data_IF_197227703916
#
_entry.id   IF_197227703916
#
_cell.length_a   1.000
_cell.length_b   1.000
_cell.length_c   1.000
_cell.angle_alpha   90.00
_cell.angle_beta   90.00
_cell.angle_gamma   90.00
#
_symmetry.space_group_name_H-M   'P 1'
#
loop_
_entity.id
_entity.type
_entity.pdbx_description
1 polymer ?
#
# COMPACT_ATOMS: atom_id res chain seq x y z
N UNK A 1 -5.21 -55.28 32.99
CA UNK A 1 -6.13 -54.88 34.24
C UNK A 1 -6.27 -53.65 33.44
N UNK A 2 -7.14 -53.07 33.07
CA UNK A 2 -8.47 -52.61 33.69
C UNK A 2 -8.27 -51.16 34.20
N UNK A 3 -8.89 -50.05 34.03
CA UNK A 3 -10.43 -50.08 34.23
C UNK A 3 -10.75 -48.19 33.56
N UNK A 4 -11.12 -47.73 33.16
CA UNK A 4 -13.02 -47.49 32.96
C UNK A 4 -13.47 -46.28 33.75
N UNK A 5 -13.96 -45.33 32.48
CA UNK A 5 -14.94 -44.34 32.70
C UNK A 5 -14.77 -42.99 34.11
N UNK A 6 -15.75 -42.07 33.47
CA UNK A 6 -16.35 -41.69 33.41
C UNK A 6 -16.81 -40.28 32.88
N UNK A 7 -17.90 -40.05 31.67
CA UNK A 7 -18.56 -38.83 31.50
C UNK A 7 -19.33 -38.09 32.47
N UNK A 8 -19.62 -36.79 32.31
CA UNK A 8 -20.59 -36.07 32.02
C UNK A 8 -20.66 -34.84 31.80
N UNK A 9 -21.51 -35.25 30.70
CA UNK A 9 -22.34 -33.82 29.87
C UNK A 9 -22.82 -32.84 31.27
N UNK A 10 -23.00 -31.31 30.48
CA UNK A 10 -23.79 -30.85 31.10
C UNK A 10 -24.18 -29.82 29.90
N UNK A 11 -25.16 -29.83 29.55
CA UNK A 11 -25.96 -28.97 28.14
C UNK A 11 -26.89 -27.74 29.13
N UNK A 12 -27.07 -26.43 29.13
CA UNK A 12 -28.39 -25.37 29.81
C UNK A 12 -28.22 -24.73 28.51
N UNK A 13 -29.31 -25.11 27.70
CA UNK A 13 -30.12 -23.97 27.21
C UNK A 13 -30.97 -23.55 28.18
N UNK A 14 -31.28 -21.94 28.31
CA UNK A 14 -32.25 -20.95 28.26
C UNK A 14 -31.89 -19.66 28.02
N UNK A 15 -32.87 -19.09 26.84
CA UNK A 15 -33.98 -18.81 27.08
C UNK A 15 -34.14 -17.51 26.41
N UNK A 16 -34.63 -17.13 25.29
CA UNK A 16 -34.65 -15.42 25.18
C UNK A 16 -35.87 -15.01 25.99
N UNK A 17 -35.82 -13.45 26.49
CA UNK A 17 -36.85 -12.50 26.26
C UNK A 17 -36.32 -11.48 25.51
N UNK A 18 -37.84 -11.28 24.57
CA UNK A 18 -37.92 -9.76 24.04
C UNK A 18 -38.19 -8.67 25.01
N UNK A 19 -38.29 -7.54 25.19
CA UNK A 19 -39.16 -6.61 25.60
C UNK A 19 -38.73 -5.49 24.92
N UNK A 20 -39.96 -4.69 24.31
CA UNK A 20 -40.14 -3.57 23.19
C UNK A 20 -40.84 -2.51 24.69
N UNK A 21 -40.78 -1.64 23.95
CA UNK A 21 -41.56 0.31 24.43
C UNK A 21 -40.75 0.99 25.44
N UNK A 22 -40.26 2.07 25.27
CA UNK A 22 -41.15 3.02 25.13
C UNK A 22 -40.47 4.24 24.83
N UNK A 23 -41.09 5.40 24.10
CA UNK A 23 -40.96 6.67 23.79
C UNK A 23 -41.25 7.56 25.00
N UNK A 24 -40.61 8.49 25.22
CA UNK A 24 -40.43 9.83 25.58
C UNK A 24 -39.65 11.07 25.21
N UNK A 25 -40.70 11.85 24.81
CA UNK A 25 -40.25 13.40 24.19
C UNK A 25 -39.90 13.92 25.32
N UNK A 26 -39.67 15.68 25.44
CA UNK A 26 -38.38 16.06 25.44
C UNK A 26 -38.71 16.94 26.71
N UNK A 27 -37.29 17.69 27.58
CA UNK A 27 -38.06 18.55 28.20
C UNK A 27 -36.35 19.85 27.60
N UNK A 28 -36.57 20.51 27.34
CA UNK A 28 -35.62 21.57 26.88
C UNK A 28 -34.15 22.26 28.24
N UNK A 29 -33.40 22.30 28.27
CA UNK A 29 -32.89 22.97 29.12
C UNK A 29 -31.36 23.72 28.51
N UNK A 30 -31.47 24.88 28.45
CA UNK A 30 -30.59 25.63 28.05
C UNK A 30 -28.94 25.92 28.25
N UNK A 31 -28.09 26.29 27.48
CA UNK A 31 -26.65 26.77 27.39
C UNK A 31 -25.70 26.36 27.97
N UNK A 32 -24.58 26.24 27.09
CA UNK A 32 -23.79 26.38 27.25
C UNK A 32 -22.53 26.36 26.01
N UNK A 33 -22.56 27.81 25.42
CA UNK A 33 -21.50 28.02 24.61
C UNK A 33 -19.89 27.45 24.60
N UNK A 34 -19.60 26.25 24.39
CA UNK A 34 -18.02 26.05 24.61
C UNK A 34 -17.67 26.25 22.87
N UNK A 35 -16.73 26.95 22.39
CA UNK A 35 -16.04 27.32 20.73
C UNK A 35 -15.95 25.93 20.62
N UNK A 36 -15.90 25.63 19.75
CA UNK A 36 -16.22 24.70 18.57
C UNK A 36 -14.95 25.26 17.93
N UNK A 37 -13.88 24.80 17.61
CA UNK A 37 -12.84 24.62 16.82
C UNK A 37 -13.64 24.81 15.16
N UNK A 38 -12.57 25.53 14.57
CA UNK A 38 -13.14 25.72 13.36
C UNK A 38 -13.39 24.45 12.23
N UNK A 39 -14.74 23.51 11.66
CA UNK A 39 -14.97 22.65 11.02
C UNK A 39 -14.03 22.98 9.63
N UNK A 40 -13.37 21.80 9.47
CA UNK A 40 -12.83 21.47 7.93
C UNK A 40 -14.08 22.08 6.94
N UNK A 41 -13.35 22.93 5.80
CA UNK A 41 -14.41 22.90 4.74
C UNK A 41 -14.76 21.74 4.09
N UNK A 42 -16.56 21.28 3.96
CA UNK A 42 -16.46 20.23 3.83
C UNK A 42 -16.15 20.24 2.03
N UNK A 43 -15.97 19.29 1.16
CA UNK A 43 -15.69 19.11 -0.22
C UNK A 43 -16.80 19.42 -0.91
N UNK A 44 -16.62 20.34 -1.61
CA UNK A 44 -17.91 20.83 -2.46
C UNK A 44 -17.65 19.63 -3.62
N UNK A 45 -18.77 18.67 -3.53
CA UNK A 45 -19.34 17.56 -3.79
C UNK A 45 -19.60 18.35 -5.35
N UNK A 46 -18.86 18.13 -6.45
CA UNK A 46 -19.64 18.51 -7.91
C UNK A 46 -20.01 17.95 -8.68
N UNK A 47 -21.17 18.06 -9.00
CA UNK A 47 -21.76 16.86 -10.01
C UNK A 47 -21.38 17.52 -11.22
N UNK A 48 -20.16 16.23 -11.41
CA UNK A 48 -19.59 16.24 -12.56
C UNK A 48 -18.34 15.12 -12.32
N UNK A 49 -18.21 14.09 -13.37
CA UNK A 49 -17.41 12.89 -13.34
C UNK A 49 -15.87 13.20 -12.95
N UNK A 50 -15.17 14.44 -12.22
CA UNK A 50 -14.13 14.91 -12.86
C UNK A 50 -12.97 13.62 -11.51
N UNK A 51 -12.11 13.71 -11.76
CA UNK A 51 -10.58 13.16 -11.34
C UNK A 51 -10.66 13.79 -9.82
N UNK A 52 -10.80 13.04 -8.62
CA UNK A 52 -10.60 12.95 -7.70
C UNK A 52 -9.55 13.73 -7.39
N UNK A 53 -9.29 15.16 -6.46
CA UNK A 53 -8.23 15.72 -6.29
C UNK A 53 -8.68 16.85 -5.33
N UNK A 54 -7.21 17.18 -4.58
CA UNK A 54 -7.55 17.87 -3.57
C UNK A 54 -6.02 18.85 -3.40
N UNK A 55 -5.84 19.48 -2.16
CA UNK A 55 -4.44 19.88 -1.64
C UNK A 55 -4.57 21.52 -2.11
N UNK A 56 -3.72 22.11 -1.52
CA UNK A 56 -3.15 23.12 -1.69
C UNK A 56 -1.78 23.55 -1.89
N UNK A 57 -1.00 22.47 -1.48
CA UNK A 57 0.62 22.55 -1.04
C UNK A 57 1.23 23.02 -2.60
N UNK A 58 2.84 22.82 -2.35
CA UNK A 58 3.62 23.59 -3.52
C UNK A 58 4.38 21.55 -4.08
N UNK A 59 3.45 20.97 -3.00
CA UNK A 59 4.35 19.42 -3.97
C UNK A 59 3.25 19.29 -4.83
N UNK A 60 3.39 18.34 -6.30
CA UNK A 60 2.42 17.93 -6.62
C UNK A 60 2.43 16.54 -6.97
N UNK A 61 1.15 15.57 -6.55
CA UNK A 61 1.28 14.39 -6.30
C UNK A 61 0.06 13.54 -7.29
N UNK A 62 0.82 12.57 -7.43
CA UNK A 62 -0.05 12.05 -8.98
C UNK A 62 -0.38 10.71 -7.98
N UNK A 63 -1.56 10.67 -7.75
CA UNK A 63 -2.17 9.23 -6.77
C UNK A 63 -2.19 7.97 -7.79
N UNK A 64 -1.61 7.40 -8.18
CA UNK A 64 -2.00 5.68 -8.75
C UNK A 64 -3.16 4.54 -8.03
N UNK A 65 -3.44 4.13 -8.81
CA UNK A 65 -5.01 3.48 -7.79
C UNK A 65 -5.03 2.51 -9.08
N UNK A 66 -5.92 1.37 -8.46
CA UNK A 66 -6.23 0.78 -9.50
C UNK A 66 -6.08 -1.08 -8.76
N UNK A 67 -7.40 -2.33 -9.31
CA UNK A 67 -6.96 -3.38 -8.95
C UNK A 67 -6.56 -3.91 -7.33
N UNK A 68 -7.43 -2.99 -6.57
CA UNK A 68 -7.86 -3.18 -5.12
C UNK A 68 -9.07 -2.19 -5.03
N UNK A 69 -10.07 -2.74 -3.64
CA UNK A 69 -10.68 -1.89 -3.70
C UNK A 69 -10.32 -1.17 -1.91
N UNK A 70 -10.70 0.19 -1.70
CA UNK A 70 -10.81 0.71 -0.82
C UNK A 70 -11.86 1.36 -0.30
N UNK A 71 -11.86 2.01 1.07
CA UNK A 71 -12.50 3.07 1.55
C UNK A 71 -12.31 4.51 0.92
N UNK A 72 -13.20 4.76 0.16
CA UNK A 72 -12.83 6.07 -0.69
C UNK A 72 -12.79 7.18 0.27
N UNK A 73 -14.08 6.91 1.23
CA UNK A 73 -14.20 8.43 1.83
C UNK A 73 -12.89 8.66 3.05
N UNK A 74 -12.16 7.78 3.29
CA UNK A 74 -11.54 7.67 4.26
C UNK A 74 -9.36 7.57 3.66
N UNK A 75 -9.79 7.37 2.49
CA UNK A 75 -8.89 7.23 1.94
C UNK A 75 -8.69 8.88 1.38
N UNK A 76 -9.57 9.24 0.56
CA UNK A 76 -8.95 10.26 0.37
C UNK A 76 -9.06 11.81 1.62
N UNK A 77 -9.65 11.17 2.63
CA UNK A 77 -9.45 12.23 3.75
C UNK A 77 -7.93 11.92 4.35
N UNK A 78 -7.26 10.88 3.94
CA UNK A 78 -5.63 10.76 4.11
C UNK A 78 -5.06 11.48 3.17
N UNK A 79 -4.92 11.65 2.09
CA UNK A 79 -4.69 13.32 1.23
C UNK A 79 -4.80 14.17 1.41
N UNK A 80 -5.83 14.64 2.11
CA UNK A 80 -6.28 16.01 1.78
C UNK A 80 -5.74 16.52 3.32
N UNK A 81 -5.15 15.28 4.55
CA UNK A 81 -4.72 15.53 5.72
C UNK A 81 -3.26 16.24 5.69
N UNK A 82 -2.62 16.34 4.49
CA UNK A 82 -1.65 16.62 3.85
C UNK A 82 -1.53 18.03 2.91
N UNK A 83 -2.91 18.69 2.52
CA UNK A 83 -3.44 19.45 1.95
C UNK A 83 -2.97 20.80 1.56
N UNK A 84 -1.86 20.99 3.18
CA UNK A 84 -1.05 22.78 3.40
C UNK A 84 0.29 21.93 2.53
N UNK A 85 0.70 20.49 2.32
CA UNK A 85 2.01 20.75 2.00
C UNK A 85 1.83 19.79 0.27
N UNK A 86 0.92 19.27 -0.34
CA UNK A 86 0.61 18.76 -1.58
C UNK A 86 -0.40 19.14 -1.95
N UNK A 87 -0.59 19.38 -2.93
CA UNK A 87 -1.61 19.09 -4.14
C UNK A 87 -1.69 18.08 -5.21
N UNK A 88 -2.85 16.66 -4.77
CA UNK A 88 -2.75 15.80 -5.12
C UNK A 88 -3.81 15.67 -6.26
N UNK A 89 -3.92 14.15 -7.36
CA UNK A 89 -4.83 14.43 -8.29
C UNK A 89 -4.62 12.79 -8.45
N UNK A 90 -5.86 12.53 -8.52
CA UNK A 90 -5.94 10.29 -8.31
C UNK A 90 -5.81 10.22 -9.65
N UNK A 91 -5.61 9.11 -10.47
CA UNK A 91 -5.46 8.77 -11.59
C UNK A 91 -5.61 6.95 -11.33
N UNK A 92 -6.74 6.24 -12.45
CA UNK A 92 -6.51 5.27 -11.97
C UNK A 92 -5.66 4.52 -13.71
N UNK A 93 -5.29 3.44 -13.10
CA UNK A 93 -4.92 2.50 -14.41
C UNK A 93 -6.28 2.22 -15.36
N UNK A 94 -6.52 2.03 -16.93
CA UNK A 94 -5.02 1.81 -17.58
C UNK A 94 -5.13 3.87 -17.86
N UNK A 95 -5.22 4.68 -17.80
CA UNK A 95 -4.97 6.60 -17.84
C UNK A 95 -3.70 6.49 -17.11
N UNK A 96 -3.57 6.27 -15.97
CA UNK A 96 -2.26 6.29 -15.69
C UNK A 96 -0.98 5.80 -16.11
N UNK A 97 -0.83 5.05 -16.86
CA UNK A 97 -0.05 4.14 -17.80
C UNK A 97 0.50 5.20 -19.22
N UNK A 98 -0.36 6.19 -19.14
CA UNK A 98 -0.18 7.42 -20.08
C UNK A 98 0.28 8.12 -19.53
N UNK A 99 0.29 8.71 -18.35
CA UNK A 99 0.58 9.64 -16.91
C UNK A 99 2.08 9.65 -16.65
N UNK A 100 2.12 8.23 -16.83
CA UNK A 100 3.58 7.75 -16.06
C UNK A 100 4.13 8.09 -17.26
N UNK A 101 4.80 9.07 -18.17
CA UNK A 101 5.84 9.24 -18.90
C UNK A 101 6.72 10.34 -18.83
N UNK A 102 8.15 10.54 -19.48
CA UNK A 102 8.45 11.90 -19.21
C UNK A 102 7.79 12.78 -19.99
N UNK A 103 6.90 13.07 -20.89
CA UNK A 103 6.02 13.37 -21.81
C UNK A 103 5.34 14.28 -20.47
N UNK A 104 4.58 13.70 -19.16
CA UNK A 104 3.89 14.48 -18.17
C UNK A 104 4.73 14.73 -17.02
N UNK A 105 6.11 14.62 -16.56
CA UNK A 105 6.59 14.35 -15.56
C UNK A 105 6.71 16.27 -15.44
N UNK A 106 6.56 16.98 -15.30
CA UNK A 106 6.38 18.32 -15.34
C UNK A 106 5.22 18.10 -14.78
N UNK A 107 3.92 18.04 -14.85
CA UNK A 107 2.63 17.78 -13.78
C UNK A 107 3.02 17.32 -12.15
N UNK A 108 3.90 16.57 -12.36
CA UNK A 108 4.00 16.02 -10.63
C UNK A 108 5.46 15.89 -10.53
N UNK A 109 5.80 16.08 -9.11
CA UNK A 109 6.80 16.36 -8.40
C UNK A 109 7.54 14.53 -7.72
N UNK A 110 6.18 14.12 -7.69
CA UNK A 110 5.96 12.86 -6.83
C UNK A 110 4.83 11.89 -7.01
N UNK A 111 5.24 10.32 -7.98
CA UNK A 111 4.33 9.17 -7.90
C UNK A 111 3.79 8.36 -7.05
N UNK A 112 2.68 8.43 -6.68
CA UNK A 112 2.43 8.09 -5.25
C UNK A 112 1.23 6.61 -5.66
N UNK A 113 1.76 5.56 -5.35
CA UNK A 113 0.98 4.24 -5.86
C UNK A 113 0.42 3.50 -4.48
N UNK A 114 -1.10 3.57 -4.94
CA UNK A 114 -1.79 2.19 -4.34
C UNK A 114 -2.70 1.78 -5.10
N UNK A 115 -2.13 0.96 -5.63
CA UNK A 115 -2.49 -0.19 -6.84
C UNK A 115 -2.41 -1.15 -6.45
N UNK A 116 -2.79 -2.17 -7.42
CA UNK A 116 -2.34 -3.53 -7.80
C UNK A 116 -2.16 -3.79 -9.34
N UNK A 117 -1.29 -2.82 -10.19
CA UNK A 117 -1.02 -3.18 -11.65
C UNK A 117 -1.09 -4.36 -11.77
N UNK A 118 -1.88 -4.78 -12.84
CA UNK A 118 -2.11 -6.12 -13.56
C UNK A 118 -2.31 -7.05 -12.55
N UNK A 119 -3.63 -6.89 -11.30
CA UNK A 119 -4.11 -7.77 -10.92
C UNK A 119 -4.88 -8.68 -11.50
N UNK A 120 -4.71 -10.02 -11.46
CA UNK A 120 -5.62 -11.42 -11.63
C UNK A 120 -6.67 -11.23 -11.99
N UNK A 121 -7.37 -11.22 -13.35
CA UNK A 121 -8.25 -11.65 -13.99
C UNK A 121 -9.16 -12.61 -14.39
N UNK A 122 -10.40 -13.11 -14.02
CA UNK A 122 -11.26 -14.37 -13.43
C UNK A 122 -11.22 -14.67 -12.15
N UNK A 123 -12.04 -15.85 -11.77
CA UNK A 123 -12.87 -16.32 -10.35
C UNK A 123 -11.85 -17.48 -10.40
N UNK A 124 -11.33 -18.12 -8.97
CA UNK A 124 -10.72 -19.01 -8.35
C UNK A 124 -11.63 -20.20 -8.83
N UNK A 125 -11.29 -21.25 -10.10
CA UNK A 125 -12.10 -22.29 -10.37
C UNK A 125 -13.27 -22.16 -11.34
N UNK A 126 -13.50 -20.41 -11.51
CA UNK A 126 -14.07 -20.25 -12.86
C UNK A 126 -14.21 -20.36 -14.15
N UNK A 127 -14.78 -20.40 -15.33
CA UNK A 127 -14.54 -20.31 -16.68
C UNK A 127 -13.65 -18.92 -16.71
N UNK A 128 -12.59 -19.18 -18.38
CA UNK A 128 -11.62 -18.16 -18.24
C UNK A 128 -12.53 -16.65 -18.47
N UNK A 129 -11.69 -15.18 -18.60
CA UNK A 129 -12.55 -14.54 -19.17
C UNK A 129 -12.95 -14.45 -20.45
N UNK A 130 -13.70 -13.78 -20.74
CA UNK A 130 -13.73 -13.97 -22.50
C UNK A 130 -12.32 -13.13 -23.05
N UNK A 131 -12.05 -12.06 -22.09
CA UNK A 131 -11.06 -10.87 -22.95
C UNK A 131 -9.81 -11.15 -21.95
N UNK A 132 -8.87 -12.11 -22.39
CA UNK A 132 -7.76 -12.05 -21.30
C UNK A 132 -6.73 -11.36 -22.71
N UNK A 133 -6.00 -10.39 -22.06
CA UNK A 133 -4.68 -9.66 -22.21
C UNK A 133 -3.79 -10.60 -22.84
N UNK A 134 -3.36 -10.73 -23.95
CA UNK A 134 -2.06 -11.10 -24.62
C UNK A 134 -0.85 -11.16 -23.42
N UNK A 135 0.26 -12.42 -23.67
CA UNK A 135 0.88 -12.19 -22.62
C UNK A 135 0.50 -12.16 -21.32
N UNK A 136 -0.68 -12.35 -20.95
CA UNK A 136 -1.49 -12.47 -19.31
C UNK A 136 -0.90 -14.47 -18.61
N UNK A 137 0.28 -14.00 -17.42
CA UNK A 137 0.81 -15.24 -16.96
C UNK A 137 -0.72 -16.06 -16.45
N UNK A 138 -0.91 -17.12 -16.74
CA UNK A 138 -2.05 -18.02 -16.30
C UNK A 138 -1.73 -19.18 -14.58
N UNK A 139 -2.43 -18.54 -14.03
CA UNK A 139 -2.23 -19.72 -12.71
C UNK A 139 -3.20 -21.03 -13.06
N UNK A 140 -2.80 -22.13 -12.43
CA UNK A 140 -3.58 -23.20 -12.26
C UNK A 140 -5.00 -23.19 -12.26
N UNK A 141 -5.57 -21.96 -11.10
CA UNK A 141 -6.88 -21.81 -10.92
C UNK A 141 -7.82 -20.88 -11.88
N UNK A 142 -7.61 -20.93 -13.11
CA UNK A 142 -7.84 -20.55 -14.03
C UNK A 142 -7.89 -18.57 -14.03
N UNK A 143 -7.03 -18.08 -13.06
CA UNK A 143 -6.66 -16.62 -12.80
C UNK A 143 -5.67 -16.06 -13.73
N UNK A 144 -6.01 -14.89 -14.33
CA UNK A 144 -4.54 -14.20 -15.71
C UNK A 144 -4.39 -12.95 -15.25
N UNK A 145 -2.76 -12.80 -14.75
CA UNK A 145 -2.22 -11.81 -14.52
C UNK A 145 -1.75 -11.45 -15.76
N UNK A 146 -2.29 -10.04 -16.03
CA UNK A 146 -2.57 -9.18 -17.50
C UNK A 146 -0.60 -8.31 -17.08
N UNK A 147 0.23 -8.10 -17.96
CA UNK A 147 1.10 -7.64 -18.01
C UNK A 147 0.63 -6.01 -18.27
N UNK A 148 1.90 -5.28 -18.10
CA UNK A 148 1.86 -3.71 -18.27
C UNK A 148 1.41 -3.59 -19.58
N UNK A 149 1.17 -2.23 -20.30
CA UNK A 149 0.84 -2.32 -21.45
C UNK A 149 2.23 -1.73 -21.80
N UNK A 150 2.77 -1.69 -23.04
CA UNK A 150 3.70 -1.58 -23.93
C UNK A 150 4.22 0.05 -23.90
N UNK A 151 3.02 0.68 -23.23
CA UNK A 151 3.58 2.07 -23.33
C UNK A 151 4.24 1.85 -21.81
N UNK A 152 3.31 1.56 -20.49
CA UNK A 152 4.18 1.72 -19.54
C UNK A 152 5.47 1.39 -19.48
N UNK A 153 5.90 -0.33 -20.05
CA UNK A 153 7.37 -0.93 -19.99
C UNK A 153 8.07 0.24 -20.55
N UNK A 154 8.01 0.74 -21.50
CA UNK A 154 8.74 2.07 -22.46
C UNK A 154 8.97 2.98 -21.89
N UNK A 155 7.49 3.64 -21.18
CA UNK A 155 7.76 5.13 -20.57
C UNK A 155 8.16 5.52 -19.19
N UNK A 156 8.39 4.58 -18.25
CA UNK A 156 8.04 4.48 -16.61
C UNK A 156 9.17 4.10 -16.37
N UNK A 157 10.41 3.69 -17.00
CA UNK A 157 11.67 3.53 -17.02
C UNK A 157 12.65 4.62 -17.47
N UNK A 158 12.26 5.78 -18.24
CA UNK A 158 12.47 6.78 -18.63
C UNK A 158 12.10 7.93 -17.89
N UNK A 159 10.88 7.84 -17.04
CA UNK A 159 10.03 8.48 -15.64
C UNK A 159 11.20 8.43 -14.87
N UNK A 160 11.59 7.28 -14.54
CA UNK A 160 12.41 6.97 -13.32
C UNK A 160 13.87 7.65 -13.79
N UNK A 161 14.37 7.71 -14.99
CA UNK A 161 15.35 8.47 -15.01
C UNK A 161 15.54 9.99 -15.16
N UNK A 162 14.39 10.39 -15.19
CA UNK A 162 14.46 11.68 -14.86
C UNK A 162 14.76 12.30 -13.37
N UNK A 163 14.63 11.15 -12.57
CA UNK A 163 14.70 11.57 -11.18
C UNK A 163 13.40 12.38 -10.44
N UNK A 164 12.21 11.88 -10.61
CA UNK A 164 11.20 12.23 -9.62
C UNK A 164 11.26 11.47 -8.35
N UNK A 165 10.31 11.58 -7.45
CA UNK A 165 10.20 10.92 -5.95
C UNK A 165 8.86 9.96 -6.88
N UNK A 166 9.02 8.74 -5.79
CA UNK A 166 8.19 7.68 -5.84
C UNK A 166 8.04 7.04 -4.21
N UNK A 167 6.52 6.48 -4.33
CA UNK A 167 5.98 6.46 -2.57
C UNK A 167 5.24 5.37 -3.45
N UNK A 168 5.76 4.22 -2.77
CA UNK A 168 4.85 2.84 -2.57
C UNK A 168 3.88 2.38 -1.21
N UNK A 169 2.40 2.30 -1.63
CA UNK A 169 2.09 2.26 -0.27
C UNK A 169 1.55 0.65 -0.53
N UNK A 170 1.66 -0.36 1.03
CA UNK A 170 1.02 -1.34 0.86
C UNK A 170 1.24 -2.67 0.15
N UNK A 171 -0.04 -2.52 -0.60
CA UNK A 171 -0.41 -3.35 -1.82
C UNK A 171 0.33 -3.24 -3.08
N UNK A 172 0.72 -2.28 -3.54
CA UNK A 172 1.79 -1.79 -4.30
C UNK A 172 2.85 -2.64 -4.72
N UNK A 173 3.17 -3.87 -4.00
CA UNK A 173 4.02 -4.53 -3.78
C UNK A 173 3.58 -5.84 -5.04
N UNK A 174 2.40 -6.09 -4.81
CA UNK A 174 2.00 -7.08 -5.44
C UNK A 174 1.91 -6.19 -7.17
N UNK A 175 1.88 -5.34 -7.32
CA UNK A 175 1.83 -4.92 -8.60
C UNK A 175 2.35 -5.88 -9.78
N UNK A 176 2.12 -6.19 -11.10
CA UNK A 176 2.63 -6.87 -11.87
C UNK A 176 3.73 -8.02 -11.31
N UNK A 177 3.53 -8.74 -10.49
CA UNK A 177 4.25 -9.37 -9.73
C UNK A 177 4.65 -10.83 -10.49
N UNK A 178 4.11 -11.13 -11.36
CA UNK A 178 4.20 -12.55 -12.32
C UNK A 178 5.01 -12.18 -13.64
N UNK A 179 4.34 -10.74 -14.19
CA UNK A 179 4.47 -10.31 -15.65
C UNK A 179 5.84 -9.40 -15.87
N UNK A 180 6.07 -8.67 -14.71
CA UNK A 180 6.90 -7.64 -14.82
C UNK A 180 8.01 -7.66 -13.64
N UNK A 181 9.20 -8.28 -13.80
CA UNK A 181 10.35 -8.44 -12.40
C UNK A 181 10.64 -7.47 -11.91
N UNK A 182 10.98 -6.56 -13.27
CA UNK A 182 11.82 -5.35 -12.76
C UNK A 182 10.63 -4.41 -11.65
N UNK A 183 9.69 -4.48 -12.03
CA UNK A 183 8.74 -3.73 -11.17
C UNK A 183 8.87 -4.02 -9.90
N UNK A 184 9.09 -4.90 -9.56
CA UNK A 184 9.45 -5.35 -8.27
C UNK A 184 10.77 -5.13 -7.60
N UNK A 185 12.04 -4.93 -8.86
CA UNK A 185 13.04 -4.60 -8.34
C UNK A 185 13.33 -3.14 -8.06
N UNK A 186 12.31 -2.39 -8.96
CA UNK A 186 11.71 -0.71 -8.73
C UNK A 186 11.52 -0.51 -6.84
N UNK A 187 10.45 -1.18 -6.93
CA UNK A 187 9.72 -1.42 -5.05
C UNK A 187 10.97 -1.71 -4.66
N UNK A 188 11.76 -2.71 -4.26
CA UNK A 188 12.76 -3.48 -3.41
C UNK A 188 12.04 -4.66 -2.68
N UNK A 189 11.06 -5.56 -3.35
CA UNK A 189 10.27 -6.77 -2.88
C UNK A 189 9.06 -6.47 -3.58
N UNK A 190 8.71 -8.06 -3.65
CA UNK A 190 7.42 -8.44 -4.46
C UNK A 190 6.61 -9.53 -3.40
N UNK A 191 5.24 -9.91 -3.65
CA UNK A 191 4.03 -9.98 -2.98
C UNK A 191 2.44 -10.39 -3.98
N UNK A 192 2.94 -11.64 -3.95
CA UNK A 192 1.34 -12.20 -4.18
C UNK A 192 0.43 -13.33 -3.60
N UNK A 193 -0.38 -13.28 -3.26
CA UNK A 193 -1.03 -14.01 -2.21
C UNK A 193 -1.99 -15.29 -2.87
N UNK A 194 -1.91 -15.07 -4.18
CA UNK A 194 -3.11 -15.68 -4.82
C UNK A 194 -2.41 -16.49 -5.32
N UNK A 195 -1.22 -16.82 -5.98
CA UNK A 195 -0.64 -17.44 -6.90
C UNK A 195 1.18 -18.15 -6.55
N UNK A 196 1.55 -18.90 -6.58
CA UNK A 196 3.04 -18.91 -6.55
C UNK A 196 3.83 -18.10 -7.60
N UNK A 197 4.97 -17.34 -6.73
CA UNK A 197 5.95 -16.71 -7.90
C UNK A 197 6.94 -16.71 -7.99
N UNK A 198 7.80 -16.85 -9.08
CA UNK A 198 9.16 -17.02 -9.29
C UNK A 198 9.46 -15.35 -8.85
N UNK A 199 10.40 -15.41 -7.87
CA UNK A 199 11.32 -13.93 -7.75
C UNK A 199 12.67 -14.12 -7.34
N UNK A 200 13.48 -13.46 -8.10
CA UNK A 200 15.18 -13.93 -8.61
C UNK A 200 15.75 -14.79 -8.24
N UNK A 201 14.88 -15.76 -9.34
CA UNK A 201 15.29 -16.56 -9.50
C UNK A 201 14.61 -18.11 -8.63
N UNK A 202 14.33 -17.43 -7.72
CA UNK A 202 13.44 -18.21 -6.56
C UNK A 202 12.27 -18.94 -6.61
N UNK A 203 11.40 -19.98 -6.73
CA UNK A 203 10.32 -20.16 -6.26
C UNK A 203 9.81 -20.15 -5.10
N UNK A 204 8.56 -19.26 -4.82
CA UNK A 204 8.20 -19.05 -3.86
C UNK A 204 6.58 -19.63 -3.28
N UNK A 205 5.80 -20.08 -2.15
CA UNK A 205 4.51 -20.32 -2.32
C UNK A 205 3.84 -18.74 -2.26
N UNK A 206 2.22 -18.88 -2.10
CA UNK A 206 1.71 -17.93 -1.86
C UNK A 206 2.20 -17.18 -1.09
N UNK A 207 2.76 -16.10 -0.75
CA UNK A 207 3.03 -14.99 0.07
C UNK A 207 1.78 -15.01 0.93
N UNK A 208 2.46 -14.49 2.44
CA UNK A 208 0.90 -14.42 3.74
C UNK A 208 1.10 -13.44 3.71
N UNK A 209 -0.72 -12.74 4.10
CA UNK A 209 -1.30 -11.60 4.35
C UNK A 209 -1.77 -12.20 5.86
N UNK A 210 -2.22 -11.62 6.91
CA UNK A 210 -2.28 -11.28 7.73
C UNK A 210 -2.88 -10.36 8.35
N UNK A 211 -4.30 -10.59 8.50
CA UNK A 211 -5.49 -9.50 8.02
C UNK A 211 -5.78 -9.10 9.81
N UNK A 212 -5.98 -7.61 9.65
CA UNK A 212 -6.01 -6.94 10.74
C UNK A 212 -5.38 -6.96 12.21
N UNK A 213 -3.99 -7.13 11.82
CA UNK A 213 -2.96 -7.52 13.17
C UNK A 213 -2.76 -6.19 13.96
N UNK A 214 -2.73 -6.08 15.19
CA UNK A 214 -1.94 -5.28 15.77
C UNK A 214 -0.38 -5.47 15.73
N UNK A 215 0.20 -4.37 15.40
CA UNK A 215 1.77 -4.36 15.07
C UNK A 215 2.44 -3.12 15.79
N UNK A 216 3.73 -2.96 16.01
CA UNK A 216 4.32 -1.93 16.70
C UNK A 216 5.40 -1.92 15.20
N UNK A 217 5.44 -0.61 14.79
CA UNK A 217 6.34 -0.50 13.83
C UNK A 217 7.29 0.84 14.33
N UNK A 218 8.92 0.26 14.98
CA UNK A 218 9.86 0.44 15.12
C UNK A 218 10.80 1.26 14.19
N UNK A 219 11.21 2.39 14.43
CA UNK A 219 11.93 3.02 12.97
C UNK A 219 13.78 2.43 13.53
N UNK A 220 14.32 2.04 12.23
CA UNK A 220 15.81 1.89 12.83
C UNK A 220 16.54 2.72 12.40
N UNK A 221 16.16 3.66 11.21
CA UNK A 221 16.90 5.12 11.10
C UNK A 221 16.54 5.82 11.59
N UNK A 222 16.73 6.58 12.34
CA UNK A 222 15.80 7.85 13.32
C UNK A 222 16.32 9.22 13.14
N UNK A 223 17.53 9.12 12.42
CA UNK A 223 18.31 10.42 11.63
C UNK A 223 17.32 10.39 10.50
N UNK A 224 16.76 9.69 9.40
CA UNK A 224 16.16 9.85 7.93
C UNK A 224 15.13 10.95 8.71
N UNK A 225 14.66 11.83 7.59
CA UNK A 225 13.87 12.85 7.40
C UNK A 225 12.48 12.21 7.86
N UNK A 226 12.42 10.88 7.19
CA UNK A 226 11.07 10.40 7.15
C UNK A 226 10.55 9.90 8.45
N UNK A 227 11.31 9.86 9.64
CA UNK A 227 10.98 9.34 11.25
C UNK A 227 11.04 10.86 11.89
N UNK A 228 11.57 11.81 10.86
CA UNK A 228 11.25 12.72 12.13
C UNK A 228 9.99 13.16 13.04
N UNK A 229 10.06 13.49 13.95
CA UNK A 229 9.05 13.93 15.11
C UNK A 229 7.95 12.78 15.39
N UNK A 230 8.86 11.38 15.23
CA UNK A 230 7.58 10.03 15.08
C UNK A 230 8.59 9.30 16.41
N UNK A 231 9.36 9.83 17.24
CA UNK A 231 10.46 9.03 18.36
C UNK A 231 10.59 7.60 17.99
N UNK A 232 10.55 6.70 18.45
CA UNK A 232 10.77 5.58 18.37
C UNK A 232 10.04 4.46 17.40
N UNK A 233 8.59 5.24 16.91
CA UNK A 233 7.88 4.59 16.13
C UNK A 233 6.12 4.47 16.68
N UNK A 234 5.59 3.87 15.84
CA UNK A 234 4.35 3.62 16.65
C UNK A 234 3.44 2.77 16.18
N UNK A 235 2.14 2.42 17.36
CA UNK A 235 1.21 1.11 17.12
C UNK A 235 0.55 1.29 15.86
N UNK A 236 0.19 0.33 15.32
CA UNK A 236 -0.97 0.56 14.23
C UNK A 236 -1.90 -1.09 14.44
N UNK A 237 -2.94 -0.89 14.21
CA UNK A 237 -3.79 -1.95 13.58
C UNK A 237 -3.55 -2.14 11.86
N UNK A 238 -2.85 -3.33 10.96
CA UNK A 238 -3.47 -3.35 9.81
C UNK A 238 -3.46 -4.35 9.82
N UNK A 239 -2.77 -4.69 8.31
CA UNK A 239 -2.28 -5.88 7.52
C UNK A 239 -0.87 -6.17 7.85
N UNK A 240 -0.15 -7.63 8.04
CA UNK A 240 1.31 -8.08 8.37
C UNK A 240 1.02 -8.96 7.25
N UNK A 241 2.38 -8.76 6.80
CA UNK A 241 2.75 -9.52 5.41
C UNK A 241 3.79 -10.37 5.44
N UNK A 242 4.03 -11.28 4.87
CA UNK A 242 5.39 -12.25 5.16
C UNK A 242 5.49 -12.99 3.44
N UNK A 243 6.21 -11.83 2.82
CA UNK A 243 6.64 -11.44 1.40
C UNK A 243 8.06 -11.29 1.33
N UNK A 244 8.65 -11.62 0.07
CA UNK A 244 9.65 -11.84 -0.34
C UNK A 244 10.63 -10.37 -0.57
N UNK A 245 10.85 -9.63 0.45
CA UNK A 245 11.81 -8.61 0.35
C UNK A 245 13.46 -8.63 0.38
N UNK A 246 13.48 -7.69 -0.36
CA UNK A 246 15.03 -7.48 -0.74
C UNK A 246 15.81 -6.65 0.34
N UNK A 247 16.12 -6.91 1.54
CA UNK A 247 16.74 -6.77 2.34
C UNK A 247 18.32 -6.46 2.04
N UNK A 248 19.01 -6.96 0.75
CA UNK A 248 20.25 -6.63 0.25
C UNK A 248 20.20 -5.51 -0.77
N UNK A 249 18.97 -5.22 -0.80
CA UNK A 249 19.49 -3.68 -1.98
C UNK A 249 18.41 -2.79 -1.49
N UNK A 250 18.17 -2.62 -0.41
CA UNK A 250 17.27 -1.29 0.54
C UNK A 250 17.85 -0.51 1.91
N UNK A 251 17.36 0.79 2.12
CA UNK A 251 17.86 0.91 3.12
C UNK A 251 16.88 1.01 3.95
N UNK A 252 16.83 0.06 5.21
CA UNK A 252 15.83 -0.12 6.23
C UNK A 252 15.24 1.13 6.81
N UNK A 253 14.28 1.81 6.57
CA UNK A 253 13.53 2.65 7.70
C UNK A 253 12.79 2.58 9.05
N UNK A 254 12.13 1.36 8.62
CA UNK A 254 11.13 0.64 9.91
C UNK A 254 11.13 -0.97 9.74
N UNK A 255 10.83 -1.47 10.82
CA UNK A 255 10.39 -2.83 11.06
C UNK A 255 9.45 -3.22 11.65
N UNK A 256 8.51 -3.85 11.47
CA UNK A 256 7.01 -4.76 12.46
C UNK A 256 7.77 -5.54 13.25
N UNK A 257 7.15 -5.93 14.54
CA UNK A 257 7.26 -6.65 15.85
C UNK A 257 6.30 -7.77 15.07
N UNK A 258 5.64 -8.10 13.91
CA UNK A 258 4.93 -9.07 13.61
C UNK A 258 5.89 -9.91 13.00
N UNK A 259 5.40 -11.33 13.85
CA UNK A 259 6.38 -12.39 12.87
C UNK A 259 5.01 -14.03 12.64
N UNK A 260 5.46 -14.07 11.51
CA UNK A 260 3.78 -15.02 11.23
C UNK A 260 4.98 -16.25 11.87
N UNK A 261 3.69 -17.49 12.48
CA UNK A 261 3.98 -18.39 13.42
C UNK A 261 4.91 -19.23 13.10
N UNK A 262 5.31 -19.91 11.37
CA UNK A 262 5.88 -20.18 10.30
C UNK A 262 5.91 -19.73 9.00
N UNK A 263 6.68 -19.03 8.69
CA UNK A 263 7.32 -18.76 7.40
C UNK A 263 7.69 -19.32 6.74
N UNK A 264 7.90 -20.53 6.52
CA UNK A 264 8.14 -21.28 5.63
C UNK A 264 7.01 -21.74 5.10
N UNK A 265 5.57 -21.42 5.80
CA UNK A 265 4.46 -22.25 4.77
C UNK A 265 4.12 -20.93 3.26
N UNK A 266 4.37 -19.82 3.86
CA UNK A 266 4.45 -18.18 2.73
C UNK A 266 5.67 -17.93 1.98
N UNK A 267 7.00 -18.64 2.51
CA UNK A 267 8.32 -18.60 1.69
C UNK A 267 8.90 -19.65 1.39
N UNK A 268 10.15 -19.68 0.02
CA UNK A 268 10.66 -20.42 0.46
C UNK A 268 11.61 -20.95 1.37
N UNK A 269 11.97 -22.06 2.01
CA UNK A 269 13.10 -21.93 3.06
C UNK A 269 14.60 -21.62 2.39
N UNK A 270 14.76 -21.12 0.97
CA UNK A 270 15.98 -20.27 0.56
C UNK A 270 15.45 -18.81 1.41
N UNK A 271 14.31 -18.65 1.12
CA UNK A 271 14.26 -16.98 1.68
C UNK A 271 14.08 -16.82 3.11
N UNK A 272 15.71 -16.25 3.83
CA UNK A 272 14.69 -15.41 4.84
C UNK A 272 13.49 -14.92 5.23
N UNK A 273 13.06 -15.16 6.36
CA UNK A 273 11.80 -14.11 6.24
C UNK A 273 12.40 -12.81 7.20
N UNK A 274 11.82 -11.54 6.41
CA UNK A 274 11.93 -10.19 6.62
C UNK A 274 10.74 -9.51 7.24
N UNK A 275 11.06 -8.28 8.35
CA UNK A 275 10.09 -8.16 9.29
C UNK A 275 10.27 -6.45 8.90
N UNK A 276 10.77 -6.30 7.60
CA UNK A 276 10.85 -4.78 7.18
C UNK A 276 9.27 -4.38 6.83
N UNK A 277 9.12 -2.89 7.59
CA UNK A 277 7.94 -2.69 7.52
C UNK A 277 7.57 -1.15 6.38
N UNK A 278 9.40 -0.24 6.46
CA UNK A 278 9.66 0.54 5.32
C UNK A 278 11.02 0.19 4.64
N UNK A 279 11.60 1.15 3.85
CA UNK A 279 12.51 1.38 3.51
C UNK A 279 12.28 2.76 2.16
N UNK A 280 14.31 3.02 2.25
CA UNK A 280 14.38 4.01 0.67
C UNK A 280 15.60 3.28 0.03
N UNK A 281 15.20 3.68 -1.26
CA UNK A 281 15.89 2.95 -2.09
C UNK A 281 16.00 3.96 -3.32
N UNK A 282 17.20 3.90 -4.28
CA UNK A 282 16.99 4.17 -5.24
C UNK A 282 16.66 3.22 -6.86
N UNK A 283 15.98 3.85 -7.68
CA UNK A 283 15.81 3.17 -8.82
C UNK A 283 16.02 3.92 -10.19
N UNK A 284 16.76 3.57 -11.22
CA UNK A 284 17.04 4.58 -11.80
C UNK A 284 17.85 5.93 -11.26
N UNK A 285 17.61 6.80 -11.57
CA UNK A 285 17.88 8.10 -10.83
C UNK A 285 16.87 8.56 -9.52
N UNK A 286 15.83 8.12 -9.51
CA UNK A 286 14.78 8.33 -8.28
C UNK A 286 14.79 8.01 -7.49
N UNK A 287 14.71 8.57 -6.08
CA UNK A 287 14.67 8.41 -4.78
C UNK A 287 13.05 7.58 -4.41
N UNK A 288 13.19 6.32 -4.35
CA UNK A 288 11.87 5.44 -3.72
C UNK A 288 11.43 5.29 -2.46
N UNK A 289 10.15 5.21 -1.58
CA UNK A 289 10.05 4.69 -0.96
C UNK A 289 9.35 3.72 -0.67
N UNK A 290 9.18 2.56 0.05
CA UNK A 290 8.06 1.72 0.20
C UNK A 290 7.45 1.85 1.57
N UNK A 291 6.23 1.40 1.96
CA UNK A 291 5.84 0.66 2.69
C UNK A 291 4.43 0.10 2.85
N UNK A 292 4.64 -0.74 3.73
CA UNK A 292 4.08 -2.58 3.51
C UNK A 292 2.53 -2.22 4.39
N UNK A 293 2.80 -0.86 5.72
CA UNK A 293 1.58 -0.79 6.15
C UNK A 293 0.73 0.36 5.37
N UNK A 294 -0.95 0.16 5.73
CA UNK A 294 -1.77 1.41 4.79
C UNK A 294 -2.69 0.41 4.29
N UNK A 295 -3.38 -0.56 4.41
CA UNK A 295 -4.42 -1.37 4.06
C UNK A 295 -5.60 -0.50 3.64
N UNK A 296 -6.56 0.26 5.03
CA UNK A 296 -7.67 0.84 5.36
C UNK A 296 -7.66 1.89 6.55
N UNK A 297 -8.54 2.18 6.25
CA UNK A 297 -9.35 3.60 7.45
C UNK A 297 -8.60 3.76 8.52
N UNK A 298 -8.22 2.13 9.09
CA UNK A 298 -8.06 1.76 10.40
C UNK A 298 -6.01 2.54 10.74
N UNK A 299 -5.36 2.23 9.80
CA UNK A 299 -4.24 3.10 9.55
C UNK A 299 -4.24 4.24 9.15
N UNK A 300 -5.27 4.61 8.14
CA UNK A 300 -4.68 6.22 7.89
C UNK A 300 -5.58 7.28 8.81
N UNK A 301 -6.57 6.57 9.63
CA UNK A 301 -6.80 7.30 10.60
C UNK A 301 -6.04 7.70 11.54
N UNK A 302 -4.47 6.87 12.31
CA UNK A 302 -3.50 6.77 12.84
C UNK A 302 -2.55 8.47 12.54
N UNK A 303 -2.79 9.46 13.51
CA UNK A 303 -1.60 10.35 13.48
C UNK A 303 -0.36 10.27 12.97
N UNK A 304 0.31 9.34 13.21
CA UNK A 304 1.64 8.98 13.23
C UNK A 304 1.83 8.18 11.67
N UNK A 305 1.00 7.18 11.86
CA UNK A 305 0.96 6.52 9.89
C UNK A 305 1.05 7.83 9.25
N UNK A 306 -0.04 9.14 9.27
CA UNK A 306 -0.34 10.29 8.35
C UNK A 306 0.77 10.90 8.76
N UNK A 307 1.50 11.04 9.64
CA UNK A 307 3.19 11.62 9.42
C UNK A 307 3.97 11.26 8.85
N UNK A 308 4.32 10.28 8.97
CA UNK A 308 5.20 8.94 8.61
C UNK A 308 5.05 9.21 6.98
N UNK A 309 4.23 8.82 6.67
CA UNK A 309 3.76 8.82 4.87
C UNK A 309 3.83 10.29 4.03
N UNK A 310 3.36 11.10 4.95
CA UNK A 310 3.39 13.17 4.92
C UNK A 310 4.87 12.59 5.00
N UNK A 311 5.66 12.57 6.10
CA UNK A 311 7.07 13.04 5.66
C UNK A 311 8.22 12.32 4.64
N UNK A 312 7.57 11.04 4.40
CA UNK A 312 7.87 10.30 2.82
C UNK A 312 7.62 11.20 1.49
N UNK A 313 6.52 11.66 1.76
CA UNK A 313 6.09 12.51 0.30
C UNK A 313 6.69 13.62 0.60
N UNK A 314 6.91 14.44 1.34
CA UNK A 314 8.20 15.28 1.79
C UNK A 314 9.54 14.77 1.28
N UNK A 315 10.25 14.15 1.88
CA UNK A 315 11.19 13.38 1.25
C UNK A 315 11.78 12.97 -0.10
N UNK A 316 10.62 12.39 -0.70
CA UNK A 316 10.55 12.14 -2.04
C UNK A 316 10.76 13.48 -3.10
N UNK A 317 10.28 14.44 -2.85
CA UNK A 317 10.13 15.41 -3.72
C UNK A 317 11.30 16.62 -2.90
N UNK A 318 11.92 15.89 -2.33
CA UNK A 318 13.18 16.87 -1.68
C UNK A 318 14.25 17.65 -2.87
N UNK A 319 14.58 18.26 -2.78
CA UNK A 319 16.42 18.39 -3.79
C UNK A 319 17.29 17.24 -2.99
N UNK A 320 17.78 16.91 -1.63
CA UNK A 320 18.54 16.65 -1.39
C UNK A 320 18.18 14.97 -1.40
N UNK A 321 17.14 14.16 -1.84
CA UNK A 321 16.44 12.57 -1.62
C UNK A 321 16.56 12.82 -3.48
N UNK A 322 16.76 13.50 -4.30
CA UNK A 322 16.63 13.85 -6.20
C UNK A 322 18.32 13.58 -5.79
N UNK A 323 19.10 14.52 -5.22
CA UNK A 323 20.18 14.61 -5.50
C UNK A 323 20.94 13.23 -5.10
N UNK A 324 20.58 12.53 -4.17
CA UNK A 324 21.11 11.47 -3.63
C UNK A 324 20.89 10.17 -4.61
N UNK A 325 19.56 10.35 -5.10
CA UNK A 325 19.12 8.92 -6.12
C UNK A 325 20.28 9.61 -7.27
N UNK A 326 20.19 10.48 -7.71
CA UNK A 326 21.46 10.82 -9.03
C UNK A 326 22.69 10.55 -9.24
N UNK A 327 23.04 10.73 -7.43
CA UNK A 327 24.31 10.42 -7.07
C UNK A 327 24.54 8.81 -6.89
N UNK A 328 23.47 8.35 -6.20
CA UNK A 328 23.86 6.59 -6.42
C UNK A 328 22.54 6.11 -7.35
N UNK A 329 22.89 5.76 -8.43
CA UNK A 329 21.51 5.40 -9.25
C UNK A 329 21.78 3.67 -9.42
N UNK A 330 20.52 3.15 -9.21
CA UNK A 330 20.61 1.79 -9.19
C UNK A 330 19.85 1.30 -10.63
N UNK A 331 20.93 0.62 -11.26
CA UNK A 331 19.74 0.47 -12.80
C UNK A 331 19.46 -0.64 -12.99
N UNK A 332 18.15 -0.69 -13.23
CA UNK A 332 17.24 -1.54 -13.33
C UNK A 332 16.76 -2.08 -14.33
N UNK A 333 16.78 -1.31 -15.50
CA UNK A 333 15.85 -1.39 -17.16
C UNK A 333 17.36 -1.21 -17.90
N UNK A 334 17.33 -2.24 -18.91
CA UNK A 334 18.45 -2.07 -19.83
C UNK A 334 18.09 -0.67 -20.47
N UNK A 335 19.54 0.04 -21.04
CA UNK A 335 19.59 1.08 -21.77
C UNK A 335 18.89 1.04 -23.09
N UNK A 336 18.75 0.01 -23.86
CA UNK A 336 17.75 0.02 -24.55
C UNK A 336 16.39 -0.60 -24.92
N UNK A 337 15.84 0.02 -23.88
CA UNK A 337 14.18 0.27 -23.65
C UNK A 337 13.61 1.54 -23.12
#
# INVERSE_FOLDING_TARGET
MNATLLKQLMVVAVGGLFVASAASTPLAGQAGRQGGAPAAPAARGGRGGGIPQGGRGPIKVMVVTKGHGYEREPFFQLWDSWGSDITWSQVEHPAADVMLSPKYSKLFDVYAFFDIGGSGIGSRGGQAPANIPPGSFKTANNRYYPPPSEQLKTEFPKLLREGKGFVFLHHASAAWAHTWPEYSEVIGGACDWYAPQRIRGIDNPNHGYFGMTPQFISFVDKSHPITKGLGDGFHVTDEAYACHWFEDSVHPIARTDFQPADPTKNLNPKVKYSNLAAWVKTAENSPVFFTQVGHGSTAWATPAYRQFVGNAIKWAASPEALAWAKANPKRIFNSSN
#
